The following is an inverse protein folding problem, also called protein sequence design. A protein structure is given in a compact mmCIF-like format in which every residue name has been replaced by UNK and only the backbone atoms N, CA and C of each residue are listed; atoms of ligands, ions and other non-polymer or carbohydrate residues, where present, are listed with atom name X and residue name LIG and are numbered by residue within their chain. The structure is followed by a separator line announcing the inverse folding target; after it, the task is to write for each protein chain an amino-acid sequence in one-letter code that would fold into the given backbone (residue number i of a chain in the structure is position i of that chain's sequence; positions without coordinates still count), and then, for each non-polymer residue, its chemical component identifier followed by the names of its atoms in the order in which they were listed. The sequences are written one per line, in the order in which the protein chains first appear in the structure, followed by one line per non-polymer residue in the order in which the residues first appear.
data_IF_780710787251
#
_entry.id   IF_780710787251
#
_cell.length_a   1.000
_cell.length_b   1.000
_cell.length_c   1.000
_cell.angle_alpha   90.00
_cell.angle_beta   90.00
_cell.angle_gamma   90.00
#
_symmetry.space_group_name_H-M   'P 1'
#
loop_
_entity.id
_entity.type
_entity.pdbx_description
1 polymer ?
#
# COMPACT_ATOMS: atom_id res chain seq x y z
N UNK A 1 88.96 12.48 11.20
CA UNK A 1 88.67 13.67 10.31
C UNK A 1 87.60 13.97 10.46
N UNK A 2 86.50 14.42 10.67
CA UNK A 2 86.99 15.93 10.95
C UNK A 2 86.01 16.45 10.43
N UNK A 3 84.86 17.86 10.74
CA UNK A 3 84.92 18.97 9.95
C UNK A 3 82.85 18.48 10.10
N UNK A 4 81.98 19.28 10.48
CA UNK A 4 81.82 20.54 11.24
C UNK A 4 80.64 21.00 11.62
N UNK A 5 80.22 21.16 12.78
CA UNK A 5 79.55 22.41 13.31
C UNK A 5 78.48 22.23 12.77
N UNK A 6 77.27 22.09 13.41
CA UNK A 6 75.91 22.04 13.65
C UNK A 6 75.93 23.79 14.87
N UNK A 7 75.87 24.92 14.51
CA UNK A 7 75.78 25.55 14.74
C UNK A 7 73.93 26.43 15.09
N UNK A 8 73.24 26.08 16.30
CA UNK A 8 72.20 27.15 15.94
C UNK A 8 72.15 28.40 15.73
N UNK A 9 71.09 29.46 16.33
CA UNK A 9 69.74 29.01 16.32
C UNK A 9 68.33 29.79 15.79
N UNK A 10 67.50 29.28 16.24
CA UNK A 10 66.50 30.23 16.07
C UNK A 10 65.35 31.12 14.69
N UNK A 11 64.13 31.03 14.63
CA UNK A 11 63.25 31.89 14.02
C UNK A 11 62.91 31.82 12.45
N UNK A 12 61.76 31.66 12.07
CA UNK A 12 60.52 31.89 12.13
C UNK A 12 59.22 31.13 10.78
N UNK A 13 58.33 31.31 10.87
CA UNK A 13 57.11 31.26 10.02
C UNK A 13 57.54 30.36 8.70
N UNK A 14 57.10 29.17 9.14
CA UNK A 14 56.10 28.27 7.89
C UNK A 14 54.71 28.49 8.27
N UNK A 15 54.57 29.43 7.78
CA UNK A 15 52.90 29.93 7.63
C UNK A 15 51.86 28.09 7.37
N UNK A 16 51.15 28.62 8.01
CA UNK A 16 49.37 27.52 7.77
C UNK A 16 48.85 28.12 6.70
N UNK A 17 48.25 27.03 6.18
CA UNK A 17 47.21 27.74 4.56
C UNK A 17 46.35 28.43 5.30
N UNK A 18 46.19 29.48 4.86
CA UNK A 18 45.39 30.48 4.80
C UNK A 18 43.60 29.93 5.07
N UNK A 19 42.79 30.15 5.52
CA UNK A 19 41.59 29.60 5.57
C UNK A 19 40.57 30.48 4.90
N UNK A 20 40.63 30.96 3.50
CA UNK A 20 39.90 31.65 2.98
C UNK A 20 39.48 31.08 1.64
N UNK A 21 39.88 29.86 1.26
CA UNK A 21 38.97 28.99 -0.07
C UNK A 21 38.19 27.97 0.56
N UNK A 22 36.79 28.65 1.07
CA UNK A 22 35.92 27.58 1.68
C UNK A 22 34.30 28.38 1.82
N UNK A 23 34.29 29.32 1.27
CA UNK A 23 33.03 30.35 1.23
C UNK A 23 32.27 30.21 -0.28
N UNK A 24 32.33 29.84 -1.00
CA UNK A 24 32.05 30.00 -2.47
C UNK A 24 30.94 28.51 -2.96
N UNK A 25 31.73 27.73 -2.64
CA UNK A 25 31.03 26.57 -2.66
C UNK A 25 29.82 25.58 -2.10
N UNK A 26 29.70 26.08 -0.81
CA UNK A 26 28.08 26.18 -0.03
C UNK A 26 27.59 26.61 -0.90
N UNK A 27 27.44 27.93 -1.06
CA UNK A 27 26.93 29.08 -2.28
C UNK A 27 26.49 28.71 -3.60
N UNK A 28 27.17 27.69 -3.99
CA UNK A 28 27.22 27.35 -5.92
C UNK A 28 26.10 25.97 -5.62
N UNK A 29 25.90 25.37 -4.12
CA UNK A 29 25.11 24.17 -3.98
C UNK A 29 23.58 24.36 -3.69
N UNK A 30 23.21 25.55 -2.89
CA UNK A 30 22.07 26.12 -2.96
C UNK A 30 21.61 26.52 -4.07
N UNK A 31 22.12 27.35 -4.80
CA UNK A 31 21.45 28.07 -6.42
C UNK A 31 21.08 26.78 -6.93
N UNK A 32 21.93 25.40 -7.15
CA UNK A 32 21.21 24.24 -8.05
C UNK A 32 20.10 23.78 -7.48
N UNK A 33 20.29 23.51 -5.98
CA UNK A 33 18.73 22.97 -5.41
C UNK A 33 17.42 23.69 -6.06
N UNK A 34 17.68 24.74 -5.86
CA UNK A 34 16.47 25.27 -5.95
C UNK A 34 15.92 25.75 -7.52
N UNK A 35 16.76 25.26 -8.33
CA UNK A 35 16.92 25.35 -9.90
C UNK A 35 16.22 23.64 -10.27
N UNK A 36 16.81 22.81 -9.52
CA UNK A 36 16.88 21.43 -9.59
C UNK A 36 14.95 21.45 -8.98
N UNK A 37 14.83 21.86 -7.95
CA UNK A 37 13.32 21.41 -7.28
C UNK A 37 12.23 22.06 -8.34
N UNK A 38 12.34 23.89 -8.95
CA UNK A 38 11.55 24.01 -9.77
C UNK A 38 11.71 23.31 -10.97
N UNK A 39 12.67 22.98 -11.77
CA UNK A 39 12.32 21.51 -12.75
C UNK A 39 11.68 20.65 -12.63
N UNK A 40 12.47 19.65 -11.44
CA UNK A 40 11.78 18.54 -10.98
C UNK A 40 10.30 18.56 -10.72
N UNK A 41 9.67 19.65 -9.79
CA UNK A 41 8.21 20.20 -9.95
C UNK A 41 7.73 20.22 -11.26
N UNK A 42 8.14 20.87 -12.23
CA UNK A 42 7.47 21.20 -13.67
C UNK A 42 7.41 19.61 -13.99
N UNK A 43 8.14 18.84 -14.23
CA UNK A 43 8.65 17.63 -15.22
C UNK A 43 7.29 16.69 -14.21
N UNK A 44 7.38 16.33 -12.90
CA UNK A 44 6.05 16.35 -11.75
C UNK A 44 4.64 16.55 -12.63
N UNK A 45 4.57 18.23 -12.65
CA UNK A 45 3.33 18.34 -13.48
C UNK A 45 2.84 18.08 -14.63
N UNK A 46 3.44 17.95 -15.25
CA UNK A 46 3.55 17.81 -17.01
C UNK A 46 3.30 16.45 -17.08
N UNK A 47 3.96 15.30 -16.21
CA UNK A 47 3.86 13.86 -15.87
C UNK A 47 2.45 13.61 -15.51
N UNK A 48 1.88 14.29 -14.67
CA UNK A 48 0.36 14.43 -14.39
C UNK A 48 -0.66 14.68 -14.92
N UNK A 49 -0.48 15.92 -15.78
CA UNK A 49 -1.32 16.90 -17.03
C UNK A 49 -1.74 15.30 -17.88
N UNK A 50 -0.14 15.18 -18.30
CA UNK A 50 0.02 13.75 -19.95
C UNK A 50 -0.83 12.58 -19.30
N UNK A 51 -0.57 12.12 -18.22
CA UNK A 51 -1.37 10.95 -17.65
C UNK A 51 -2.84 11.25 -17.49
N UNK A 52 -3.32 12.62 -16.96
CA UNK A 52 -4.42 12.21 -16.61
C UNK A 52 -5.32 13.21 -17.86
N UNK A 53 -4.62 13.83 -18.36
CA UNK A 53 -5.27 14.37 -20.11
C UNK A 53 -5.44 13.52 -21.12
N UNK A 54 -4.33 12.23 -21.33
CA UNK A 54 -4.11 11.24 -22.31
C UNK A 54 -5.48 10.54 -21.94
N UNK A 55 -5.91 10.31 -21.07
CA UNK A 55 -7.01 9.46 -21.02
C UNK A 55 -8.13 9.71 -21.50
N UNK A 56 -8.50 10.11 -21.84
CA UNK A 56 -10.12 10.90 -22.22
C UNK A 56 -9.97 10.82 -23.80
N UNK A 57 -8.95 11.00 -24.54
CA UNK A 57 -8.74 10.87 -25.58
C UNK A 57 -8.89 9.30 -26.07
N UNK A 58 -8.39 8.23 -25.60
CA UNK A 58 -8.28 7.22 -25.42
C UNK A 58 -9.87 6.45 -24.99
N UNK A 59 -10.91 7.23 -24.29
CA UNK A 59 -12.17 6.84 -23.71
C UNK A 59 -12.79 7.20 -25.45
N UNK A 60 -12.60 8.18 -25.89
CA UNK A 60 -13.85 8.65 -26.54
C UNK A 60 -13.47 7.54 -27.92
N UNK A 61 -12.04 7.44 -27.99
CA UNK A 61 -12.36 6.18 -29.16
C UNK A 61 -13.00 4.80 -29.35
N UNK A 62 -13.16 4.32 -28.07
CA UNK A 62 -14.06 3.39 -27.65
C UNK A 62 -15.15 3.15 -27.90
N UNK A 63 -16.07 4.20 -27.87
CA UNK A 63 -17.79 4.82 -27.76
C UNK A 63 -17.60 4.77 -29.25
N UNK A 64 -17.16 4.93 -30.12
CA UNK A 64 -16.64 5.38 -32.00
C UNK A 64 -16.58 4.10 -32.78
N UNK A 65 -16.24 3.08 -31.91
CA UNK A 65 -15.45 1.64 -33.21
C UNK A 65 -16.66 1.50 -33.90
N UNK A 66 -16.77 1.69 -34.84
CA UNK A 66 -17.66 0.67 -36.22
C UNK A 66 -16.97 -0.84 -36.18
N UNK A 67 -17.56 -1.87 -35.71
CA UNK A 67 -16.92 -3.36 -36.06
C UNK A 67 -16.08 -3.63 -36.70
N UNK A 68 -14.78 -3.87 -36.82
CA UNK A 68 -14.47 -4.33 -38.16
C UNK A 68 -14.94 -5.80 -38.53
N UNK A 69 -15.23 -5.74 -40.36
CA UNK A 69 -15.57 -6.87 -40.88
C UNK A 69 -15.19 -7.86 -40.38
N UNK A 70 -15.83 -8.86 -40.03
CA UNK A 70 -15.31 -10.71 -39.90
C UNK A 70 -14.74 -11.56 -41.31
N UNK A 71 -13.78 -11.68 -41.45
CA UNK A 71 -13.24 -12.63 -41.95
C UNK A 71 -12.40 -13.53 -40.81
N UNK A 72 -13.19 -15.04 -41.55
CA UNK A 72 -12.33 -16.37 -40.33
C UNK A 72 -11.80 -17.08 -41.80
N UNK A 73 -11.26 -17.70 -41.42
CA UNK A 73 -11.58 -19.76 -41.40
C UNK A 73 -10.40 -20.24 -40.50
N UNK A 74 -11.14 -21.17 -39.62
CA UNK A 74 -10.06 -22.16 -38.98
C UNK A 74 -10.34 -22.10 -37.18
N UNK A 75 -10.89 -23.47 -36.57
CA UNK A 75 -10.57 -24.02 -35.32
C UNK A 75 -11.46 -23.35 -34.29
N UNK A 76 -12.08 -23.58 -33.74
CA UNK A 76 -12.88 -23.50 -32.31
C UNK A 76 -12.13 -23.94 -31.23
N UNK A 77 -11.16 -23.04 -31.08
CA UNK A 77 -10.35 -22.94 -29.42
C UNK A 77 -11.25 -22.11 -28.43
N UNK A 78 -11.33 -21.72 -27.72
CA UNK A 78 -12.53 -21.17 -26.79
C UNK A 78 -11.49 -20.26 -26.65
N UNK A 79 -11.85 -18.83 -27.28
CA UNK A 79 -11.03 -17.88 -27.29
C UNK A 79 -11.48 -17.04 -25.76
N UNK A 80 -10.51 -17.26 -24.61
CA UNK A 80 -10.64 -16.86 -23.22
C UNK A 80 -11.18 -15.64 -23.56
N UNK A 81 -12.26 -15.12 -23.50
CA UNK A 81 -13.38 -13.83 -23.25
C UNK A 81 -11.67 -13.28 -22.05
N UNK A 82 -11.73 -11.49 -22.17
CA UNK A 82 -11.22 -11.30 -20.97
C UNK A 82 -11.80 -11.35 -19.67
N UNK A 83 -11.76 -12.50 -18.72
CA UNK A 83 -12.90 -12.98 -17.43
C UNK A 83 -12.12 -11.81 -16.59
N UNK A 84 -13.66 -10.67 -16.76
CA UNK A 84 -13.06 -9.62 -15.83
C UNK A 84 -12.74 -10.34 -13.99
N UNK A 85 -11.85 -9.52 -13.85
CA UNK A 85 -11.57 -10.07 -12.33
C UNK A 85 -12.86 -10.48 -11.46
N UNK A 86 -12.67 -11.41 -11.26
CA UNK A 86 -14.53 -12.04 -10.36
C UNK A 86 -14.25 -10.37 -9.39
N UNK A 87 -15.58 -10.03 -8.89
CA UNK A 87 -15.45 -9.38 -8.24
C UNK A 87 -15.87 -10.22 -6.90
N UNK A 88 -15.29 -10.10 -6.07
CA UNK A 88 -15.37 -11.08 -4.65
C UNK A 88 -16.01 -10.44 -3.77
N UNK A 89 -17.39 -11.07 -3.28
CA UNK A 89 -18.37 -10.59 -2.58
C UNK A 89 -18.07 -10.57 -1.47
N UNK A 90 -19.00 -10.31 -0.44
CA UNK A 90 -17.75 -10.12 1.47
C UNK A 90 -19.03 -11.69 1.56
N UNK A 91 -20.07 -12.14 1.34
CA UNK A 91 -20.45 -13.00 1.19
C UNK A 91 -19.35 -14.46 0.13
N UNK A 92 -18.81 -14.25 -0.42
CA UNK A 92 -17.97 -15.14 -0.90
C UNK A 92 -16.76 -15.52 -0.22
N UNK A 93 -16.10 -14.23 0.25
CA UNK A 93 -14.99 -14.43 1.14
C UNK A 93 -15.28 -15.06 2.48
N UNK A 94 -16.73 -14.53 3.18
CA UNK A 94 -17.11 -15.47 4.21
C UNK A 94 -17.00 -16.74 3.91
N UNK A 95 -17.72 -17.20 3.26
CA UNK A 95 -17.69 -18.66 3.09
C UNK A 95 -16.44 -19.38 2.81
N UNK A 96 -15.67 -18.91 2.17
CA UNK A 96 -14.27 -19.37 1.73
C UNK A 96 -13.41 -19.24 3.17
N UNK A 97 -13.59 -18.31 4.32
CA UNK A 97 -13.03 -18.62 5.69
C UNK A 97 -13.66 -19.66 6.33
N UNK A 98 -15.12 -19.99 5.70
CA UNK A 98 -15.82 -20.80 6.07
C UNK A 98 -15.57 -21.95 5.94
N UNK A 99 -14.80 -22.58 4.94
CA UNK A 99 -14.55 -23.65 4.74
C UNK A 99 -13.17 -24.18 5.33
N UNK A 100 -12.12 -22.72 5.79
CA UNK A 100 -10.66 -22.63 6.25
C UNK A 100 -11.27 -23.48 7.53
N UNK A 101 -12.22 -22.56 8.46
CA UNK A 101 -12.89 -23.21 9.96
C UNK A 101 -13.39 -24.78 9.62
N UNK A 102 -13.72 -25.59 8.40
CA UNK A 102 -14.23 -26.75 8.38
C UNK A 102 -13.16 -28.02 8.78
N UNK A 103 -12.07 -26.98 8.28
CA UNK A 103 -11.05 -28.26 8.46
C UNK A 103 -9.87 -27.63 9.91
N UNK A 104 -10.26 -26.24 10.16
CA UNK A 104 -9.20 -26.02 11.25
C UNK A 104 -10.37 -25.00 12.33
N UNK A 105 -10.92 -25.87 12.69
CA UNK A 105 -12.21 -24.97 13.57
C UNK A 105 -11.04 -24.30 14.62
N UNK A 106 -10.72 -24.07 14.70
CA UNK A 106 -9.90 -22.86 16.08
C UNK A 106 -8.90 -22.21 15.56
N UNK A 107 -8.56 -22.01 14.14
CA UNK A 107 -7.69 -21.26 13.56
C UNK A 107 -7.91 -19.42 13.22
N UNK A 108 -7.02 -18.98 14.65
CA UNK A 108 -7.35 -18.08 14.71
C UNK A 108 -7.46 -16.33 13.72
N UNK A 109 -6.86 -16.85 12.80
CA UNK A 109 -6.88 -16.05 11.73
C UNK A 109 -7.95 -16.51 11.27
N UNK A 110 -8.66 -17.11 10.65
CA UNK A 110 -9.72 -17.91 10.23
C UNK A 110 -11.17 -17.12 11.20
N UNK A 111 -11.03 -17.15 12.20
CA UNK A 111 -11.98 -16.79 12.95
C UNK A 111 -11.94 -14.99 12.72
N UNK A 112 -10.98 -14.59 13.09
CA UNK A 112 -11.17 -13.24 12.59
C UNK A 112 -10.99 -12.52 11.83
N UNK A 113 -11.05 -12.83 10.91
CA UNK A 113 -11.57 -12.94 9.53
C UNK A 113 -13.17 -12.82 9.28
N UNK A 114 -13.47 -13.86 9.30
CA UNK A 114 -15.35 -14.25 9.34
C UNK A 114 -15.61 -13.17 10.06
N UNK A 115 -14.99 -13.05 11.37
CA UNK A 115 -16.30 -11.63 12.41
C UNK A 115 -15.55 -10.91 11.60
N UNK A 116 -14.87 -10.18 11.37
CA UNK A 116 -14.64 -8.75 10.99
C UNK A 116 -15.50 -8.80 9.32
N UNK A 117 -15.34 -9.67 8.58
CA UNK A 117 -15.87 -9.32 7.03
C UNK A 117 -18.01 -9.55 7.48
N UNK A 118 -18.42 -10.66 8.73
CA UNK A 118 -19.61 -10.67 9.11
C UNK A 118 -19.83 -9.07 9.63
N UNK A 119 -18.87 -8.53 10.30
CA UNK A 119 -19.33 -6.99 10.61
C UNK A 119 -19.35 -5.99 9.84
N UNK A 120 -18.90 -6.21 8.36
CA UNK A 120 -18.66 -5.40 7.17
C UNK A 120 -20.18 -5.79 6.67
N UNK A 121 -20.45 -6.73 7.02
CA UNK A 121 -21.74 -7.88 6.33
C UNK A 121 -23.33 -7.28 6.78
N UNK A 122 -22.70 -6.98 8.63
CA UNK A 122 -23.54 -5.95 9.33
C UNK A 122 -24.65 -6.85 9.79
N UNK A 123 -23.98 -8.43 9.44
CA UNK A 123 -24.85 -9.36 10.30
C UNK A 123 -23.84 -9.68 11.94
N UNK A 124 -24.49 -9.01 12.49
CA UNK A 124 -24.04 -9.02 14.36
C UNK A 124 -24.46 -10.55 14.73
N UNK A 125 -25.38 -10.78 14.48
CA UNK A 125 -25.81 -12.25 15.07
C UNK A 125 -24.93 -13.04 14.71
N UNK A 126 -24.43 -13.43 13.88
CA UNK A 126 -23.10 -14.55 13.00
C UNK A 126 -22.03 -13.92 13.75
N UNK A 127 -21.70 -12.86 13.81
CA UNK A 127 -20.24 -12.73 14.50
C UNK A 127 -20.30 -12.98 15.98
N UNK A 128 -21.23 -13.56 16.77
CA UNK A 128 -21.40 -13.79 18.05
C UNK A 128 -20.35 -15.28 18.04
N UNK A 129 -20.68 -16.40 17.48
CA UNK A 129 -20.75 -17.56 17.55
C UNK A 129 -18.76 -17.92 17.50
N UNK A 130 -18.29 -16.92 16.34
CA UNK A 130 -16.51 -17.38 16.21
C UNK A 130 -16.31 -16.17 16.99
N UNK A 131 -16.83 -15.20 17.51
CA UNK A 131 -15.89 -14.31 18.66
C UNK A 131 -16.05 -15.00 20.04
N UNK A 132 -17.24 -15.55 20.30
CA UNK A 132 -16.82 -16.33 21.48
C UNK A 132 -15.75 -17.81 22.02
N UNK A 133 -15.58 -17.68 20.53
CA UNK A 133 -14.38 -19.02 19.81
C UNK A 133 -13.33 -18.27 20.24
N UNK A 134 -13.17 -17.18 19.41
CA UNK A 134 -11.65 -16.01 19.64
C UNK A 134 -11.90 -16.14 21.41
N UNK A 135 -12.91 -15.22 22.22
CA UNK A 135 -12.06 -15.07 23.42
C UNK A 135 -12.32 -16.55 24.14
N UNK A 136 -12.42 -17.69 24.58
CA UNK A 136 -12.06 -18.84 24.71
C UNK A 136 -10.80 -19.23 24.51
N UNK A 137 -10.38 -19.42 23.19
CA UNK A 137 -9.03 -19.33 22.95
C UNK A 137 -7.94 -18.49 22.89
N UNK A 138 -8.31 -17.45 23.36
CA UNK A 138 -7.45 -15.98 23.59
C UNK A 138 -7.86 -15.23 24.77
N UNK A 139 -7.97 -15.98 25.89
CA UNK A 139 -8.78 -15.32 27.13
C UNK A 139 -7.51 -14.49 27.65
N UNK A 140 -6.49 -13.97 27.20
CA UNK A 140 -5.39 -13.07 27.59
C UNK A 140 -5.50 -11.55 26.73
N UNK A 141 -6.73 -12.08 25.90
CA UNK A 141 -6.89 -10.72 24.78
C UNK A 141 -8.31 -9.99 25.31
N UNK A 142 -8.11 -8.98 26.02
CA UNK A 142 -9.34 -8.41 26.48
C UNK A 142 -10.28 -7.48 25.33
N UNK A 143 -9.85 -7.40 24.23
CA UNK A 143 -10.44 -6.82 23.50
C UNK A 143 -11.81 -7.78 22.98
N UNK A 144 -11.41 -9.12 23.03
CA UNK A 144 -12.61 -9.73 22.27
C UNK A 144 -13.80 -10.23 23.23
N UNK A 145 -13.86 -9.97 24.26
CA UNK A 145 -15.03 -9.73 25.60
C UNK A 145 -15.47 -8.85 25.50
N UNK A 146 -14.62 -7.39 25.38
CA UNK A 146 -15.59 -6.01 25.13
C UNK A 146 -16.02 -6.10 23.82
N UNK A 147 -15.45 -6.37 22.66
CA UNK A 147 -16.21 -6.77 21.52
C UNK A 147 -17.30 -7.37 21.25
N UNK A 148 -17.51 -8.89 22.05
CA UNK A 148 -18.21 -9.84 22.16
C UNK A 148 -19.52 -9.37 23.00
N UNK A 149 -19.22 -8.50 24.08
CA UNK A 149 -20.42 -7.87 24.45
C UNK A 149 -20.86 -6.22 23.48
N UNK A 150 -20.40 -5.80 22.41
CA UNK A 150 -20.82 -4.69 22.01
C UNK A 150 -21.22 -5.71 20.45
N UNK A 151 -21.32 -6.21 20.17
CA UNK A 151 -21.62 -7.15 19.23
C UNK A 151 -23.35 -7.97 19.60
N UNK A 152 -23.35 -8.68 20.74
CA UNK A 152 -24.54 -8.84 21.60
C UNK A 152 -25.18 -8.00 21.65
N UNK A 153 -24.84 -6.37 21.83
CA UNK A 153 -25.92 -5.75 21.84
C UNK A 153 -26.45 -5.25 20.79
N UNK A 154 -25.55 -5.18 19.44
CA UNK A 154 -25.82 -4.71 18.13
C UNK A 154 -27.34 -5.89 17.62
N UNK A 155 -26.52 -6.92 18.11
CA UNK A 155 -27.35 -8.24 17.70
C UNK A 155 -29.23 -8.23 18.06
N UNK A 156 -29.15 -7.83 19.45
CA UNK A 156 -30.17 -7.76 19.60
C UNK A 156 -31.09 -6.61 19.34
N UNK A 157 -30.87 -5.42 19.02
CA UNK A 157 -31.33 -4.51 18.24
C UNK A 157 -31.59 -4.56 16.75
N UNK A 158 -30.92 -5.58 16.40
CA UNK A 158 -30.93 -6.04 14.56
C UNK A 158 -31.97 -6.72 14.62
N UNK A 159 -33.52 -6.14 13.80
CA UNK A 159 -34.43 -7.06 12.98
C UNK A 159 -33.59 -8.22 11.93
N UNK A 160 -34.26 -9.72 12.05
CA UNK A 160 -34.07 -10.87 11.70
C UNK A 160 -33.84 -10.53 9.98
N UNK A 161 -33.75 -9.33 9.58
CA UNK A 161 -34.06 -9.11 8.23
C UNK A 161 -32.29 -9.23 7.54
N UNK A 162 -31.89 -9.66 7.48
CA UNK A 162 -30.74 -9.52 6.87
C UNK A 162 -30.25 -10.89 6.75
N UNK A 163 -31.03 -11.87 5.83
CA UNK A 163 -30.86 -13.24 4.83
C UNK A 163 -31.50 -13.04 3.65
N UNK A 164 -30.13 -12.86 2.77
CA UNK A 164 -30.71 -12.89 0.91
C UNK A 164 -31.84 -14.38 1.17
#
# INVERSE_FOLDING_TARGET
MGILGIKEPCCADILLPHPDAMSSFEEYAEARKQKNRRLIQALTVVSVVAFLGGSIQSFVGMMSRPAPPAETPASPSPAAAPVAPPVVTLEAQIAGYEQVLKREPENPAALEMVVNLRIQAQDYRGTVAPLETLARLYPQNQDYPVLLKEMREKAKTQPAENSP
#
